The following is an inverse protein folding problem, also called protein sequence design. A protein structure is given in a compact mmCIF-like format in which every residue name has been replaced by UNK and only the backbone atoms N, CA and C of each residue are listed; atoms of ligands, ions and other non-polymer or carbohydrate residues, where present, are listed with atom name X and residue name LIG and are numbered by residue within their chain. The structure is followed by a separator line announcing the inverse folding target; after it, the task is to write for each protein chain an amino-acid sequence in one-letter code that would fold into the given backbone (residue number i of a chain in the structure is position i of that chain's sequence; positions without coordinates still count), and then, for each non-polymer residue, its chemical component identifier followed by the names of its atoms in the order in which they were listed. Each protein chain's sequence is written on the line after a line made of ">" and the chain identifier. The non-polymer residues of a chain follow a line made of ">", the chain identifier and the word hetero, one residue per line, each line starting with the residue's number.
data_IF_284050861642
#
_entry.id   IF_284050861642
#
_cell.length_a   1.000
_cell.length_b   1.000
_cell.length_c   1.000
_cell.angle_alpha   90.00
_cell.angle_beta   90.00
_cell.angle_gamma   90.00
#
_symmetry.space_group_name_H-M   'P 1'
#
loop_
_entity.id
_entity.type
_entity.pdbx_description
1 polymer ?
#
# COMPACT_ATOMS: atom_id res chain seq x y z
N UNK A 1 -11.82 -22.89 -7.02
CA UNK A 1 -12.12 -21.90 -5.54
C UNK A 1 -10.89 -21.39 -5.18
N UNK A 2 -11.38 -19.80 -4.70
CA UNK A 2 -10.37 -19.09 -4.53
C UNK A 2 -10.05 -19.41 -3.52
N UNK A 3 -8.32 -19.93 -2.78
CA UNK A 3 -7.89 -19.57 -1.66
C UNK A 3 -8.40 -18.86 -0.58
N UNK A 4 -8.70 -17.50 -1.07
CA UNK A 4 -9.02 -16.36 0.19
C UNK A 4 -11.06 -16.62 0.22
N UNK A 5 -11.51 -17.73 -0.22
CA UNK A 5 -12.64 -17.75 -0.55
C UNK A 5 -13.38 -17.97 1.32
N UNK A 6 -12.56 -18.45 1.94
CA UNK A 6 -13.25 -18.98 3.43
C UNK A 6 -12.86 -17.19 4.18
N UNK A 7 -11.54 -16.49 3.83
CA UNK A 7 -11.22 -15.04 4.58
C UNK A 7 -12.35 -14.17 3.57
N UNK A 8 -13.18 -14.01 2.73
CA UNK A 8 -14.09 -13.21 1.98
C UNK A 8 -15.56 -13.51 2.43
N UNK A 9 -15.42 -14.67 3.48
CA UNK A 9 -16.82 -15.18 3.99
C UNK A 9 -16.92 -14.85 5.39
N UNK A 10 -15.60 -15.06 6.15
CA UNK A 10 -15.04 -15.11 7.71
C UNK A 10 -14.91 -13.86 7.60
N UNK A 11 -14.59 -12.73 7.20
CA UNK A 11 -14.66 -10.92 8.00
C UNK A 11 -15.54 -10.45 8.32
N UNK A 12 -15.95 -9.66 9.42
CA UNK A 12 -16.92 -9.06 9.35
C UNK A 12 -17.25 -7.81 8.66
N UNK A 13 -18.59 -7.23 8.62
CA UNK A 13 -18.71 -5.79 7.38
C UNK A 13 -17.78 -5.16 8.23
N UNK A 14 -17.99 -4.79 9.09
CA UNK A 14 -17.08 -3.63 10.23
C UNK A 14 -15.46 -4.05 9.75
N UNK A 15 -14.96 -4.97 9.86
CA UNK A 15 -13.74 -5.09 9.57
C UNK A 15 -13.34 -4.90 7.77
N UNK A 16 -14.24 -5.35 7.07
CA UNK A 16 -13.89 -5.03 5.87
C UNK A 16 -13.94 -3.95 5.71
N UNK A 17 -14.29 -2.60 5.77
CA UNK A 17 -13.97 -1.52 6.16
C UNK A 17 -12.55 -1.13 6.26
N UNK A 18 -12.24 -1.40 7.30
CA UNK A 18 -11.07 -1.63 8.15
C UNK A 18 -9.88 -2.69 6.77
N UNK A 19 -10.36 -3.09 6.09
CA UNK A 19 -9.42 -3.76 5.59
C UNK A 19 -9.14 -3.27 4.38
N UNK A 20 -10.31 -2.36 3.59
CA UNK A 20 -10.02 -1.39 2.62
C UNK A 20 -8.95 -0.42 2.91
N UNK A 21 -9.15 0.05 4.10
CA UNK A 21 -8.19 1.45 4.57
C UNK A 21 -6.87 0.45 4.29
N UNK A 22 -6.27 -0.34 5.27
CA UNK A 22 -5.20 -0.57 4.90
C UNK A 22 -5.08 -1.69 3.80
N UNK A 23 -5.67 -2.15 2.58
CA UNK A 23 -5.35 -2.28 1.37
C UNK A 23 -5.19 -1.36 0.93
N UNK A 24 -5.63 -0.35 0.55
CA UNK A 24 -5.44 1.11 0.06
C UNK A 24 -4.12 1.83 0.09
N UNK A 25 -4.25 2.14 1.64
CA UNK A 25 -2.90 2.41 2.26
C UNK A 25 -1.74 1.59 2.09
N UNK A 26 -2.14 0.27 1.70
CA UNK A 26 -0.63 -0.57 1.23
C UNK A 26 -0.33 0.04 -0.04
N UNK A 27 -1.62 0.27 -0.81
CA UNK A 27 -1.15 0.53 -2.76
C UNK A 27 -0.76 2.09 -2.59
N UNK A 28 -0.33 2.67 -1.75
CA UNK A 28 0.30 4.39 -1.60
C UNK A 28 -1.11 5.24 -1.50
N UNK A 29 -2.33 5.03 -1.16
CA UNK A 29 -3.56 6.24 -0.62
C UNK A 29 -2.91 6.29 0.86
N UNK A 30 -4.00 7.80 0.98
CA UNK A 30 -3.44 8.37 2.02
C UNK A 30 -5.03 8.58 2.55
N UNK A 31 -5.25 7.90 3.78
CA UNK A 31 -6.38 7.36 4.39
C UNK A 31 -6.41 9.13 4.63
N UNK A 32 -7.46 10.41 4.13
CA UNK A 32 -7.78 11.14 4.75
C UNK A 32 -9.38 10.83 6.29
N UNK A 33 -9.69 10.47 5.71
CA UNK A 33 -11.48 9.82 6.85
C UNK A 33 -11.46 8.42 6.63
N UNK A 34 -10.87 7.94 7.67
CA UNK A 34 -10.67 6.66 8.34
C UNK A 34 -12.35 5.99 8.02
N UNK A 35 -12.77 4.52 8.58
CA UNK A 35 -13.62 4.15 8.81
C UNK A 35 -14.31 4.50 10.04
N UNK A 36 -16.05 4.93 10.00
CA UNK A 36 -16.00 5.22 11.20
C UNK A 36 -17.45 4.11 11.65
N UNK A 37 -17.23 4.07 12.86
CA UNK A 37 -18.81 3.40 13.60
C UNK A 37 -19.90 4.53 13.24
N UNK A 38 -21.10 3.84 12.76
CA UNK A 38 -22.56 4.86 12.28
C UNK A 38 -23.00 5.23 10.77
N UNK A 39 -24.19 6.36 10.94
CA UNK A 39 -24.11 6.81 9.54
C UNK A 39 -23.51 7.86 8.88
N UNK A 40 -22.62 7.44 7.98
CA UNK A 40 -21.60 8.48 7.40
C UNK A 40 -21.41 9.45 6.19
N UNK A 41 -22.77 9.51 5.78
CA UNK A 41 -23.20 10.01 4.63
C UNK A 41 -22.85 9.30 3.46
N UNK A 42 -23.19 8.12 3.23
CA UNK A 42 -22.91 7.14 2.87
C UNK A 42 -21.82 6.82 1.69
N UNK A 43 -20.52 7.12 2.44
CA UNK A 43 -19.23 6.82 2.28
C UNK A 43 -18.87 5.77 3.40
N UNK A 44 -17.49 4.86 3.43
CA UNK A 44 -16.91 4.12 3.88
C UNK A 44 -15.71 4.87 5.00
N UNK A 45 -15.07 5.80 3.43
CA UNK A 45 -13.54 6.30 3.59
C UNK A 45 -13.34 7.48 2.52
N UNK A 46 -12.37 8.51 3.07
CA UNK A 46 -11.86 8.87 1.97
C UNK A 46 -10.32 8.69 2.08
N UNK A 47 -10.10 8.48 0.79
CA UNK A 47 -8.48 8.60 0.07
C UNK A 47 -7.97 9.53 -0.52
N UNK A 48 -6.63 9.92 -0.88
CA UNK A 48 -6.33 11.08 -1.73
C UNK A 48 -5.22 9.72 -2.48
N UNK A 49 -5.00 10.04 -3.64
CA UNK A 49 -3.64 9.17 -3.94
C UNK A 49 -3.50 10.12 -5.43
N UNK A 50 -1.96 10.21 -5.50
CA UNK A 50 -1.74 11.33 -6.28
C UNK A 50 -1.90 12.71 -6.77
N UNK A 51 -2.18 13.25 -5.53
CA UNK A 51 -2.90 14.19 -5.61
C UNK A 51 -4.51 14.26 -5.99
N UNK A 52 -4.98 13.33 -6.05
CA UNK A 52 -6.35 13.39 -6.34
C UNK A 52 -7.45 12.49 -5.33
N UNK A 53 -8.74 12.90 -4.59
CA UNK A 53 -9.30 12.54 -3.81
C UNK A 53 -10.29 11.58 -4.22
N UNK A 54 -10.76 10.73 -3.84
CA UNK A 54 -11.61 9.83 -3.90
C UNK A 54 -12.41 9.20 -2.78
N UNK A 55 -14.13 8.87 -2.73
CA UNK A 55 -14.57 8.70 -1.53
C UNK A 55 -14.69 6.79 -2.26
N UNK A 56 -14.45 6.65 -1.07
CA UNK A 56 -14.90 4.48 -1.54
C UNK A 56 -15.98 4.09 -0.96
N UNK A 57 -16.59 3.01 -1.37
CA UNK A 57 -17.72 2.36 -0.99
C UNK A 57 -17.46 1.25 -0.93
N UNK A 58 -17.56 0.28 0.45
CA UNK A 58 -17.66 -0.87 0.51
C UNK A 58 -18.73 -1.49 0.85
N UNK A 59 -18.52 -2.72 -0.15
CA UNK A 59 -20.15 -3.24 0.00
C UNK A 59 -19.24 -5.41 -0.24
N UNK A 60 -20.11 -5.39 1.68
CA UNK A 60 -19.50 -7.02 1.78
C UNK A 60 -20.73 -8.26 1.48
N UNK A 61 -21.19 -8.35 0.44
CA UNK A 61 -21.87 -9.83 0.31
C UNK A 61 -21.13 -11.02 -0.24
N UNK A 62 -20.19 -11.35 0.58
CA UNK A 62 -19.53 -12.85 0.59
C UNK A 62 -20.12 -13.51 1.02
N UNK A 63 -21.25 -13.69 2.02
CA UNK A 63 -22.13 -14.74 2.27
C UNK A 63 -23.31 -15.06 1.46
N UNK A 64 -23.68 -13.72 0.62
CA UNK A 64 -24.45 -13.82 -0.24
C UNK A 64 -24.52 -14.72 -1.79
N UNK A 65 -23.41 -14.42 -1.77
CA UNK A 65 -22.26 -14.35 -3.08
C UNK A 65 -23.04 -13.41 -4.45
N UNK A 66 -24.14 -12.30 -4.12
CA UNK A 66 -24.74 -11.61 -4.70
C UNK A 66 -23.53 -10.81 -5.38
N UNK A 67 -23.49 -10.69 -6.56
CA UNK A 67 -22.40 -9.33 -7.23
C UNK A 67 -23.40 -7.74 -7.43
N UNK A 68 -22.36 -6.96 -6.66
CA UNK A 68 -22.52 -5.65 -6.85
C UNK A 68 -23.52 -5.12 -7.92
N UNK A 69 -24.78 -4.76 -7.35
CA UNK A 69 -25.16 -4.12 -8.97
C UNK A 69 -25.24 -2.57 -8.85
N UNK A 70 -26.00 -1.84 -9.73
CA UNK A 70 -26.26 -0.28 -9.73
C UNK A 70 -27.56 0.07 -8.75
N UNK A 71 -28.09 -0.83 -8.05
CA UNK A 71 -28.99 -0.24 -7.51
C UNK A 71 -28.19 -0.67 -5.59
N UNK A 72 -27.21 -1.26 -5.56
CA UNK A 72 -26.55 -0.79 -4.32
C UNK A 72 -25.56 0.09 -4.57
N UNK A 73 -24.93 1.21 -6.02
CA UNK A 73 -24.32 2.29 -5.98
C UNK A 73 -25.38 3.34 -6.56
N UNK A 74 -26.35 3.51 -6.07
CA UNK A 74 -27.90 4.63 -6.68
C UNK A 74 -26.81 5.97 -7.52
N UNK A 75 -26.38 6.26 -6.09
CA UNK A 75 -25.86 7.52 -6.11
C UNK A 75 -24.51 8.34 -5.96
N UNK A 76 -23.32 7.37 -6.42
CA UNK A 76 -21.87 7.50 -6.22
C UNK A 76 -21.57 9.12 -6.71
N UNK A 77 -21.66 9.29 -8.14
CA UNK A 77 -21.61 11.12 -8.52
C UNK A 77 -21.94 11.67 -7.63
N UNK A 78 -23.24 11.64 -7.09
CA UNK A 78 -23.86 12.92 -5.88
C UNK A 78 -22.87 12.80 -4.84
N UNK A 79 -22.60 11.81 -4.58
CA UNK A 79 -21.51 11.27 -2.86
C UNK A 79 -20.14 11.95 -3.58
N UNK A 80 -19.98 11.58 -4.94
CA UNK A 80 -18.41 12.31 -4.98
C UNK A 80 -18.55 13.71 -4.93
N UNK A 81 -19.38 14.48 -5.88
CA UNK A 81 -19.56 16.14 -5.75
C UNK A 81 -19.91 16.55 -4.43
N UNK A 82 -20.51 15.73 -3.76
CA UNK A 82 -21.11 16.21 -2.22
C UNK A 82 -19.50 16.21 -1.56
N UNK A 83 -18.87 15.43 -1.68
CA UNK A 83 -17.66 15.42 -1.03
C UNK A 83 -16.37 15.95 -1.67
N UNK A 84 -16.39 16.60 -2.80
CA UNK A 84 -15.87 17.32 -3.72
C UNK A 84 -14.50 16.48 -3.48
N UNK A 85 -14.91 15.41 -4.35
CA UNK A 85 -13.59 14.37 -4.39
C UNK A 85 -13.56 14.22 -6.16
N UNK A 86 -12.59 13.97 -6.75
CA UNK A 86 -12.03 13.92 -8.03
C UNK A 86 -12.70 12.41 -8.83
N UNK A 87 -12.81 11.17 -7.71
CA UNK A 87 -13.02 9.94 -8.07
C UNK A 87 -13.96 9.34 -7.20
N UNK A 88 -14.10 7.72 -7.46
CA UNK A 88 -15.10 6.97 -6.58
C UNK A 88 -14.18 5.28 -6.69
N UNK A 89 -14.23 4.80 -5.57
CA UNK A 89 -13.39 3.40 -5.74
C UNK A 89 -14.72 2.77 -4.74
N UNK A 90 -15.43 1.84 -5.71
CA UNK A 90 -15.58 0.21 -5.42
C UNK A 90 -15.29 -0.63 -4.24
N UNK A 91 -15.12 -1.18 -3.03
CA UNK A 91 -14.21 -1.92 -2.85
C UNK A 91 -15.46 -2.85 -2.45
N UNK A 92 -15.20 -4.50 -3.15
CA UNK A 92 -16.14 -5.52 -3.05
C UNK A 92 -15.46 -6.91 -2.34
N UNK A 93 -16.31 -7.33 -1.97
CA UNK A 93 -16.21 -8.28 -1.29
C UNK A 93 -16.62 -9.72 -2.55
N UNK A 94 -17.25 -9.50 -3.50
CA UNK A 94 -17.59 -10.06 -4.61
C UNK A 94 -17.80 -9.22 -5.89
N UNK A 95 -17.87 -10.07 -7.05
CA UNK A 95 -18.22 -9.66 -8.41
C UNK A 95 -18.86 -8.26 -8.83
N UNK A 96 -18.21 -7.79 -9.60
CA UNK A 96 -19.44 -6.09 -9.77
C UNK A 96 -20.16 -6.82 -11.16
N UNK A 97 -21.54 -6.19 -11.08
CA UNK A 97 -22.31 -6.35 -12.39
C UNK A 97 -21.47 -6.06 -13.44
N UNK A 98 -21.89 -6.07 -14.65
CA UNK A 98 -21.70 -5.50 -15.80
C UNK A 98 -22.13 -4.18 -16.31
N UNK A 99 -23.44 -3.97 -15.69
CA UNK A 99 -24.24 -2.87 -15.64
C UNK A 99 -23.97 -1.86 -15.13
N UNK A 100 -23.15 -2.08 -13.78
CA UNK A 100 -22.48 -1.06 -12.94
C UNK A 100 -21.34 -0.98 -13.77
N UNK A 101 -20.85 -1.75 -14.07
CA UNK A 101 -19.38 -1.33 -14.73
C UNK A 101 -19.86 -0.75 -16.18
N UNK A 102 -20.78 -0.88 -17.11
CA UNK A 102 -20.83 0.16 -17.81
C UNK A 102 -21.34 2.00 -17.50
N UNK A 103 -22.03 1.56 -16.39
CA UNK A 103 -22.68 3.05 -16.01
C UNK A 103 -21.35 3.98 -15.32
N UNK A 104 -20.58 3.20 -14.74
CA UNK A 104 -19.24 3.69 -13.64
C UNK A 104 -18.47 4.38 -15.68
N UNK A 105 -18.50 3.19 -16.37
CA UNK A 105 -17.60 3.80 -17.61
C UNK A 105 -18.17 5.05 -18.07
N UNK A 106 -19.50 4.59 -18.54
CA UNK A 106 -20.20 5.98 -19.09
C UNK A 106 -20.12 7.58 -18.39
N UNK A 107 -19.19 7.39 -16.90
CA UNK A 107 -19.36 8.23 -16.50
C UNK A 107 -18.10 8.91 -16.54
N UNK A 108 -16.79 7.78 -16.88
CA UNK A 108 -15.56 8.60 -17.21
C UNK A 108 -15.47 9.84 -17.81
N UNK A 109 -14.28 10.55 -17.16
CA UNK A 109 -14.17 11.89 -17.43
C UNK A 109 -13.00 12.35 -17.11
N UNK A 110 -12.37 13.93 -17.65
CA UNK A 110 -11.39 14.47 -17.00
C UNK A 110 -11.68 14.94 -15.96
N UNK A 111 -12.75 14.58 -15.39
CA UNK A 111 -13.05 15.44 -13.74
C UNK A 111 -13.74 14.58 -13.10
N UNK A 112 -13.64 13.16 -13.73
CA UNK A 112 -14.49 12.00 -12.69
C UNK A 112 -13.78 10.34 -13.16
N UNK A 113 -13.02 9.91 -11.58
CA UNK A 113 -12.19 9.29 -12.57
C UNK A 113 -12.69 7.44 -11.83
N UNK A 114 -12.46 6.53 -11.47
CA UNK A 114 -13.29 5.50 -10.63
C UNK A 114 -12.45 3.67 -10.85
N UNK A 115 -12.26 3.49 -10.06
CA UNK A 115 -11.43 2.39 -9.53
C UNK A 115 -12.24 1.14 -8.86
N UNK A 116 -12.31 -0.22 -9.06
CA UNK A 116 -12.71 -1.24 -9.22
C UNK A 116 -11.80 -2.35 -8.54
N UNK A 117 -11.76 -2.49 -6.92
CA UNK A 117 -11.51 -3.68 -6.21
C UNK A 117 -12.69 -4.39 -6.22
N UNK A 118 -12.78 -5.55 -6.99
CA UNK A 118 -13.90 -6.87 -6.52
C UNK A 118 -12.86 -8.00 -6.00
N UNK A 119 -13.55 -8.80 -5.60
CA UNK A 119 -13.07 -9.84 -4.91
C UNK A 119 -11.72 -10.32 -6.01
N UNK A 120 -12.07 -10.65 -7.81
CA UNK A 120 -10.92 -10.76 -8.44
C UNK A 120 -9.82 -10.25 -8.15
N UNK A 121 -10.15 -8.76 -8.46
CA UNK A 121 -8.85 -8.10 -8.39
C UNK A 121 -7.94 -8.12 -6.78
N UNK A 122 -8.96 -7.86 -5.97
CA UNK A 122 -8.39 -8.25 -4.54
C UNK A 122 -7.25 -9.46 -4.28
N UNK A 123 -7.84 -10.26 -5.08
CA UNK A 123 -7.27 -11.97 -5.07
C UNK A 123 -5.69 -11.84 -5.16
N UNK A 124 -5.80 -11.20 -6.50
CA UNK A 124 -4.75 -11.04 -7.17
C UNK A 124 -3.83 -10.17 -6.13
N UNK A 125 -4.12 -9.38 -5.84
CA UNK A 125 -3.21 -8.29 -5.19
C UNK A 125 -3.07 -9.37 -3.76
N UNK A 126 -3.35 -10.03 -3.22
CA UNK A 126 -3.30 -10.57 -1.51
C UNK A 126 -2.05 -11.28 -1.54
N UNK A 127 -1.41 -12.33 -2.68
CA UNK A 127 -0.12 -12.48 -2.02
C UNK A 127 0.80 -11.62 -2.15
N UNK A 128 0.71 -10.27 -2.87
CA UNK A 128 1.90 -9.39 -2.78
C UNK A 128 1.89 -8.21 -1.40
N UNK A 129 0.83 -8.48 -0.82
CA UNK A 129 0.84 -7.65 0.10
C UNK A 129 1.48 -8.12 1.37
N UNK A 130 1.77 -6.85 2.26
CA UNK A 130 2.02 -6.89 3.40
C UNK A 130 1.39 -7.84 4.28
N UNK A 131 2.82 -9.34 5.07
CA UNK A 131 2.17 -9.95 5.91
C UNK A 131 1.82 -9.54 7.01
N UNK A 132 2.24 -8.47 7.87
CA UNK A 132 1.49 -7.30 8.57
C UNK A 132 -0.02 -7.57 8.23
N UNK A 133 -0.30 -7.22 7.00
CA UNK A 133 -2.08 -6.45 6.97
C UNK A 133 -2.54 -8.02 6.85
N UNK A 134 -2.10 -9.24 6.27
CA UNK A 134 -2.14 -10.65 6.00
C UNK A 134 -2.65 -11.32 7.23
N UNK A 135 -1.45 -11.09 8.24
CA UNK A 135 -1.99 -11.72 9.46
C UNK A 135 -2.66 -10.95 10.40
N UNK A 136 -3.04 -9.97 10.16
CA UNK A 136 -4.36 -9.11 11.23
C UNK A 136 -5.62 -9.18 10.80
N UNK A 137 -5.64 -9.54 9.61
CA UNK A 137 -7.07 -10.57 9.09
C UNK A 137 -6.81 -12.04 9.12
N UNK A 138 -6.32 -12.71 9.53
CA UNK A 138 -6.05 -13.94 9.23
C UNK A 138 -6.12 -14.44 8.18
N UNK A 139 -5.21 -13.75 7.11
CA UNK A 139 -4.68 -14.26 6.22
C UNK A 139 -3.32 -15.09 6.09
N UNK A 140 -3.13 -16.56 5.19
CA UNK A 140 -1.92 -17.08 5.30
C UNK A 140 -1.00 -15.80 4.91
N UNK A 141 0.16 -16.17 5.74
CA UNK A 141 1.55 -14.85 5.92
C UNK A 141 2.65 -15.73 6.26
N UNK A 142 3.73 -15.34 5.53
CA UNK A 142 5.05 -16.24 5.94
C UNK A 142 5.45 -16.08 7.36
N UNK A 143 5.89 -17.13 8.29
CA UNK A 143 6.27 -16.80 9.65
C UNK A 143 7.61 -15.83 9.91
N UNK A 144 8.36 -15.83 8.84
CA UNK A 144 9.69 -14.82 8.88
C UNK A 144 9.13 -13.34 9.31
N UNK A 145 8.55 -13.18 9.75
CA UNK A 145 8.22 -11.35 10.01
C UNK A 145 8.16 -10.83 10.90
N UNK A 146 9.57 -10.29 11.41
CA UNK A 146 9.67 -9.36 12.55
C UNK A 146 9.82 -7.92 12.30
N UNK A 147 8.93 -7.66 13.41
CA UNK A 147 8.38 -6.18 13.30
C UNK A 147 8.75 -6.01 15.65
N UNK A 148 9.56 -4.55 15.26
CA UNK A 148 10.14 -4.37 16.49
C UNK A 148 9.49 -3.09 16.66
N UNK A 149 8.49 -2.86 17.57
CA UNK A 149 8.17 -1.53 18.43
C UNK A 149 8.58 -0.72 19.30
N UNK A 150 9.70 0.46 18.88
CA UNK A 150 10.74 0.84 19.85
C UNK A 150 9.74 1.82 20.72
N UNK A 151 10.29 1.92 21.83
CA UNK A 151 9.78 3.11 22.93
C UNK A 151 10.02 4.50 21.90
N UNK A 152 9.59 5.51 22.05
CA UNK A 152 9.89 7.12 21.57
C UNK A 152 10.98 7.55 21.85
N UNK A 153 11.19 7.17 23.09
CA UNK A 153 12.83 7.66 22.67
C UNK A 153 14.29 7.06 22.36
N UNK A 154 13.65 6.06 21.62
CA UNK A 154 15.00 4.93 21.32
C UNK A 154 14.95 5.33 19.72
N UNK A 155 13.53 5.55 18.91
CA UNK A 155 12.97 5.68 17.53
C UNK A 155 13.36 6.97 16.84
N UNK A 156 13.60 6.80 15.88
CA UNK A 156 14.76 7.98 15.18
C UNK A 156 13.36 7.87 13.55
N UNK A 157 12.82 9.09 13.62
CA UNK A 157 12.00 8.98 12.65
C UNK A 157 12.39 8.85 11.22
N UNK A 158 12.00 8.46 10.04
CA UNK A 158 12.25 8.67 8.90
C UNK A 158 12.12 9.59 7.68
N UNK A 159 12.01 11.06 7.82
CA UNK A 159 11.40 11.80 6.75
C UNK A 159 11.35 10.98 5.27
N UNK A 160 9.99 10.94 4.69
CA UNK A 160 9.92 11.23 3.33
C UNK A 160 10.94 11.79 2.33
N UNK A 161 11.32 12.08 1.28
CA UNK A 161 12.70 12.53 0.98
C UNK A 161 11.24 14.25 0.11
N UNK A 162 10.19 13.30 -0.40
CA UNK A 162 9.06 14.74 -0.96
C UNK A 162 8.16 15.14 0.05
N UNK A 163 7.47 14.57 0.98
CA UNK A 163 7.00 15.51 1.98
C UNK A 163 6.99 15.30 3.48
N UNK A 164 8.27 14.87 3.60
CA UNK A 164 8.83 14.91 4.94
C UNK A 164 7.86 14.31 6.25
N UNK A 165 6.98 13.67 5.83
CA UNK A 165 6.42 12.96 6.59
C UNK A 165 7.14 11.73 7.01
N UNK A 166 6.63 11.24 8.54
CA UNK A 166 7.90 9.66 8.97
C UNK A 166 7.12 8.58 8.59
N UNK A 167 8.27 8.32 7.77
CA UNK A 167 8.11 6.85 6.78
C UNK A 167 7.81 5.39 7.44
N UNK A 168 8.30 5.28 8.61
CA UNK A 168 9.05 3.99 8.80
C UNK A 168 7.55 4.48 10.61
N UNK A 169 6.84 5.13 10.91
CA UNK A 169 5.57 5.26 11.83
C UNK A 169 4.94 3.69 11.69
N UNK A 170 4.33 3.89 12.68
CA UNK A 170 3.62 2.50 12.44
C UNK A 170 2.10 3.03 11.66
N UNK A 171 1.79 4.10 11.76
CA UNK A 171 0.54 4.54 10.59
C UNK A 171 1.09 4.67 9.38
N UNK A 172 2.32 4.95 8.82
CA UNK A 172 2.93 5.47 7.38
C UNK A 172 3.84 4.33 6.96
N UNK A 173 4.25 3.05 7.79
CA UNK A 173 5.17 2.43 7.27
C UNK A 173 4.23 1.61 5.86
N UNK A 174 3.14 0.58 5.81
CA UNK A 174 2.55 0.26 5.28
C UNK A 174 2.32 1.00 4.36
N UNK A 175 2.32 2.11 3.57
CA UNK A 175 2.05 3.41 2.66
C UNK A 175 3.62 3.68 2.45
N UNK A 176 4.77 3.34 2.58
CA UNK A 176 5.77 3.88 2.39
C UNK A 176 6.81 2.57 1.66
N UNK A 177 8.01 3.31 0.93
CA UNK A 177 8.90 2.26 0.20
C UNK A 177 9.77 3.12 -0.08
N UNK A 178 10.94 2.00 -0.98
CA UNK A 178 12.15 2.60 -1.28
C UNK A 178 12.21 2.16 -2.69
N UNK A 179 13.07 2.76 -3.70
CA UNK A 179 13.32 2.48 -5.09
C UNK A 179 14.56 3.01 -5.72
N UNK A 180 14.83 2.62 -7.11
CA UNK A 180 15.80 3.58 -7.32
C UNK A 180 15.20 3.85 -8.93
N UNK A 181 15.41 5.43 -9.59
CA UNK A 181 14.63 5.76 -10.30
C UNK A 181 15.93 6.68 -11.23
N UNK A 182 15.70 6.90 -12.49
CA UNK A 182 16.51 6.96 -13.16
C UNK A 182 16.40 8.17 -13.91
N UNK A 183 17.17 9.21 -13.90
CA UNK A 183 17.27 10.67 -14.06
C UNK A 183 17.25 10.31 -15.76
N UNK A 184 16.89 11.81 -16.13
CA UNK A 184 17.13 11.84 -17.83
C UNK A 184 17.92 11.65 -18.73
N UNK A 185 19.85 11.72 -17.98
CA UNK A 185 21.14 11.73 -18.39
C UNK A 185 21.27 10.03 -18.25
N UNK A 186 20.44 9.44 -17.37
CA UNK A 186 20.42 7.83 -17.55
C UNK A 186 21.08 7.45 -15.94
N UNK A 187 21.71 8.24 -15.38
CA UNK A 187 22.04 7.84 -14.14
C UNK A 187 21.10 7.56 -13.08
N UNK A 188 21.18 6.68 -11.94
CA UNK A 188 20.69 6.01 -11.08
C UNK A 188 20.80 6.32 -9.88
N UNK A 189 19.49 7.38 -9.13
CA UNK A 189 19.37 7.88 -7.97
C UNK A 189 18.92 6.80 -6.83
N UNK A 190 18.61 6.76 -5.62
CA UNK A 190 17.84 5.35 -4.83
C UNK A 190 17.37 7.23 -3.67
N UNK A 191 16.10 6.75 -3.72
CA UNK A 191 15.00 6.76 -3.15
C UNK A 191 14.24 6.55 -2.22
N UNK A 192 13.65 7.25 -1.19
CA UNK A 192 12.77 6.78 -0.25
C UNK A 192 11.96 7.53 0.25
N UNK A 193 10.48 6.90 0.17
CA UNK A 193 9.43 8.05 0.80
C UNK A 193 7.86 7.05 0.75
N UNK A 194 6.67 8.12 0.95
CA UNK A 194 5.45 7.55 1.05
C UNK A 194 5.67 6.99 -0.63
N UNK A 195 4.76 5.82 -0.49
CA UNK A 195 4.31 5.24 -2.20
C UNK A 195 3.70 6.19 -2.84
N UNK A 196 2.43 7.56 -2.31
CA UNK A 196 1.73 8.22 -2.60
C UNK A 196 2.89 9.56 -3.44
N UNK A 197 3.80 9.56 -3.27
CA UNK A 197 4.93 10.63 -3.25
C UNK A 197 6.07 10.18 -4.31
N UNK A 198 6.38 8.75 -4.16
CA UNK A 198 7.47 8.17 -4.99
C UNK A 198 7.15 7.10 -5.73
N UNK A 199 6.01 6.44 -5.87
CA UNK A 199 5.48 5.42 -6.63
C UNK A 199 5.48 5.69 -8.03
N UNK A 200 5.63 6.59 -8.27
CA UNK A 200 5.42 7.54 -10.17
C UNK A 200 6.43 7.52 -10.66
N UNK A 201 7.92 7.81 -9.60
CA UNK A 201 9.07 7.62 -9.90
C UNK A 201 10.52 6.48 -10.22
N UNK A 202 9.23 4.99 -9.36
CA UNK A 202 10.24 4.08 -9.64
C UNK A 202 10.00 3.24 -10.33
N UNK A 203 10.16 3.10 -11.48
CA UNK A 203 9.47 2.24 -13.23
C UNK A 203 9.79 1.14 -12.76
N UNK A 204 11.13 0.07 -12.59
CA UNK A 204 11.12 -1.24 -12.16
C UNK A 204 11.57 -2.09 -10.55
N UNK A 205 12.45 -1.25 -9.79
CA UNK A 205 12.73 -1.83 -8.44
C UNK A 205 13.03 -0.55 -8.15
N UNK A 206 11.91 -1.73 -6.67
CA UNK A 206 11.55 -0.67 -5.30
C UNK A 206 11.07 -2.02 -3.93
N UNK A 207 11.24 -1.56 -3.34
CA UNK A 207 10.93 -1.94 -1.62
C UNK A 207 9.86 -1.42 -1.40
N UNK A 208 8.86 -2.54 -0.53
CA UNK A 208 7.91 -1.94 0.05
C UNK A 208 8.36 -2.09 1.57
N UNK A 209 8.25 -0.69 2.57
CA UNK A 209 8.76 -0.98 3.38
C UNK A 209 8.40 -1.90 4.78
N UNK A 210 6.93 -2.26 4.29
CA UNK A 210 6.15 -3.61 5.31
C UNK A 210 7.02 -4.79 4.89
N UNK A 211 7.05 -4.92 3.12
CA UNK A 211 8.13 -6.17 3.07
C UNK A 211 9.55 -6.27 3.32
N UNK A 212 10.34 -5.58 3.61
CA UNK A 212 11.72 -4.71 4.19
C UNK A 212 11.44 -6.05 5.52
N UNK A 213 10.16 -5.73 6.08
CA UNK A 213 10.33 -6.69 7.73
C UNK A 213 10.56 -7.78 7.47
N UNK A 214 10.57 -8.50 6.54
CA UNK A 214 10.59 -10.08 6.03
C UNK A 214 12.45 -9.88 5.66
N UNK A 215 13.45 -11.07 6.10
CA UNK A 215 14.65 -11.03 6.22
C UNK A 215 15.24 -11.37 4.89
N UNK A 216 14.48 -12.16 4.16
CA UNK A 216 14.40 -12.99 3.01
C UNK A 216 14.20 -11.80 1.70
N UNK A 217 13.48 -10.84 2.03
CA UNK A 217 13.15 -9.79 0.97
C UNK A 217 13.97 -8.46 1.06
N UNK A 218 14.46 -8.41 2.26
CA UNK A 218 15.69 -7.00 2.63
C UNK A 218 16.68 -7.60 2.10
N UNK A 219 17.44 -8.92 2.57
CA UNK A 219 18.56 -9.39 1.39
C UNK A 219 18.24 -9.58 0.04
N UNK A 220 16.95 -10.09 -0.33
CA UNK A 220 16.64 -9.51 -1.74
C UNK A 220 17.21 -8.90 -2.39
N UNK A 221 16.45 -7.27 -1.79
CA UNK A 221 16.71 -6.15 -2.10
C UNK A 221 18.18 -5.82 -2.25
N UNK A 222 19.10 -6.20 -1.13
CA UNK A 222 20.12 -5.60 -0.68
C UNK A 222 20.91 -6.39 -2.23
N UNK A 223 20.81 -7.46 -2.45
CA UNK A 223 21.69 -8.02 -3.83
C UNK A 223 20.84 -7.29 -4.91
N UNK A 224 19.31 -7.00 -5.25
CA UNK A 224 19.29 -6.26 -6.08
C UNK A 224 19.47 -5.06 -6.72
N UNK A 225 19.94 -4.45 -5.49
CA UNK A 225 20.86 -3.07 -5.38
C UNK A 225 22.35 -3.35 -6.07
N UNK A 226 22.70 -4.28 -5.85
CA UNK A 226 23.98 -4.05 -6.03
C UNK A 226 24.29 -5.19 -7.27
N UNK A 227 23.30 -5.77 -8.07
CA UNK A 227 23.06 -6.29 -9.28
C UNK A 227 22.85 -5.23 -10.50
N UNK A 228 21.97 -3.97 -9.93
CA UNK A 228 21.57 -2.87 -10.48
C UNK A 228 22.13 -1.57 -10.60
N UNK A 229 23.23 -1.90 -9.71
CA UNK A 229 24.24 -0.90 -9.86
C UNK A 229 25.72 -1.18 -10.23
N UNK A 230 25.72 -2.19 -10.96
CA UNK A 230 26.97 -3.14 -11.55
C UNK A 230 27.22 -2.42 -12.36
N UNK A 231 28.31 -1.45 -13.29
CA UNK A 231 28.70 -0.95 -14.36
C UNK A 231 27.80 0.43 -14.89
N UNK A 232 27.24 1.19 -13.68
CA UNK A 232 25.47 1.87 -14.34
C UNK A 232 26.27 3.62 -13.29
N UNK A 233 25.81 4.47 -13.98
CA UNK A 233 26.17 5.95 -13.18
C UNK A 233 25.64 6.13 -12.33
N UNK A 234 25.84 6.11 -10.95
CA UNK A 234 25.48 6.93 -10.25
C UNK A 234 25.07 8.08 -9.64
N UNK A 235 24.21 8.68 -9.53
CA UNK A 235 24.10 9.92 -8.67
C UNK A 235 24.66 10.05 -7.33
N UNK A 236 25.60 11.10 -6.84
CA UNK A 236 26.56 11.18 -5.84
C UNK A 236 25.89 10.83 -4.65
N UNK A 237 24.15 10.95 -4.44
CA UNK A 237 23.67 10.85 -3.09
C UNK A 237 23.13 8.94 -3.13
N UNK A 238 23.31 8.56 -4.03
CA UNK A 238 22.94 7.28 -4.00
C UNK A 238 23.49 6.09 -2.60
N UNK A 239 24.17 6.26 -2.67
CA UNK A 239 24.94 5.51 -1.25
C UNK A 239 24.69 5.92 -0.17
N UNK A 240 24.62 7.34 -0.20
CA UNK A 240 24.19 8.48 1.24
C UNK A 240 22.65 7.53 1.79
N UNK A 241 21.82 7.84 0.49
CA UNK A 241 20.50 7.84 0.72
C UNK A 241 20.35 6.02 1.08
N UNK A 242 20.77 5.61 0.27
CA UNK A 242 20.81 3.71 0.62
C UNK A 242 20.98 3.41 1.97
N UNK A 243 22.28 4.21 2.42
CA UNK A 243 23.03 3.57 3.77
C UNK A 243 21.59 4.26 4.93
N UNK A 244 21.31 4.99 4.53
CA UNK A 244 20.68 6.07 5.50
C UNK A 244 18.90 5.33 5.90
N UNK A 245 18.75 5.07 4.67
CA UNK A 245 17.25 3.97 4.59
C UNK A 245 17.41 2.70 4.82
N UNK A 246 18.81 2.45 4.90
CA UNK A 246 19.10 0.84 5.61
C UNK A 246 19.20 0.68 6.99
N UNK A 247 19.97 1.67 7.68
CA UNK A 247 20.02 1.80 8.87
C UNK A 247 19.03 2.03 9.55
N UNK A 248 17.85 3.04 9.31
CA UNK A 248 17.04 3.74 9.70
C UNK A 248 15.48 2.35 9.87
N UNK A 249 15.79 1.34 8.61
CA UNK A 249 14.79 0.59 8.73
C UNK A 249 15.20 -0.89 9.80
N UNK A 250 17.00 -0.66 9.91
CA UNK A 250 16.74 -1.98 11.21
C UNK A 250 16.42 -1.53 12.02
N UNK A 251 15.67 -0.37 12.59
CA UNK A 251 15.30 -0.14 13.77
C UNK A 251 13.68 -0.98 14.11
N UNK A 252 13.04 -1.45 13.20
CA UNK A 252 12.04 -1.95 12.67
C UNK A 252 12.16 -3.37 12.83
N UNK A 253 13.34 -3.94 12.79
CA UNK A 253 13.66 -5.34 12.65
C UNK A 253 14.00 -6.03 13.62
N UNK A 254 13.98 -7.22 14.40
CA UNK A 254 14.08 -8.07 15.55
C UNK A 254 15.36 -7.88 15.86
N UNK A 255 15.61 -7.63 17.16
CA UNK A 255 17.31 -7.39 17.62
C UNK A 255 17.87 -8.96 17.20
N UNK A 256 17.23 -9.73 16.92
CA UNK A 256 18.07 -11.15 16.95
C UNK A 256 18.58 -11.66 15.34
N UNK A 257 18.05 -10.47 14.13
CA UNK A 257 18.56 -10.47 13.22
C UNK A 257 19.30 -9.09 13.02
N UNK A 258 19.56 -8.50 13.90
CA UNK A 258 21.00 -7.50 13.43
C UNK A 258 21.96 -7.95 13.59
N UNK A 259 22.36 -9.04 14.28
CA UNK A 259 23.36 -9.83 14.44
C UNK A 259 24.36 -9.98 13.13
N UNK A 260 23.46 -10.80 12.09
CA UNK A 260 23.54 -11.18 11.61
C UNK A 260 23.71 -10.57 9.95
N UNK A 261 23.17 -9.27 9.70
CA UNK A 261 23.64 -8.37 8.82
C UNK A 261 24.27 -7.27 8.41
N UNK A 262 25.09 -6.82 9.84
CA UNK A 262 25.95 -5.75 9.66
C UNK A 262 27.00 -6.76 9.02
N UNK A 263 26.99 -7.70 9.31
CA UNK A 263 28.84 -8.57 8.48
C UNK A 263 28.13 -8.85 7.29
N UNK A 264 27.37 -8.35 6.71
CA UNK A 264 27.22 -9.23 5.52
C UNK A 264 27.72 -8.20 4.45
N UNK A 265 26.89 -6.83 5.32
CA UNK A 265 27.27 -5.67 4.77
C UNK A 265 28.51 -4.93 4.98
N UNK A 266 29.34 -5.45 5.62
CA UNK A 266 30.96 -4.62 5.96
C UNK A 266 31.78 -5.68 5.16
N UNK A 267 31.41 -6.51 4.27
CA UNK A 267 32.14 -7.07 3.07
C UNK A 267 32.28 -6.47 1.65
N UNK A 268 32.38 -5.11 1.83
CA UNK A 268 32.83 -4.35 0.83
C UNK A 268 33.74 -3.43 0.94
#
# INVERSE_FOLDING_TARGET
>A
MNIYDDFFKGISPEDWEFFAADFLGARGCVIELPPARGADGGKDLIVSFRGKKYIVSCKHFAHSGKSVTESDEPSFLERTKQHKADGFIGFYSTLVSQALQDRLKGCENSSFEYLIFDKNSISNYLPNMSCFILQKYGLPAPSNFYYMNLPPEQYQPLPCMCCGKDILSDEMIKSSMAGIVKDSSGKLGYIFGCKNCISGYCDTDWLDHLQALYVEQLIGWDRCIQECVENKNLDEGFWLNYFIHRAALMQRLYPSHLGVYPTALIQW
#
